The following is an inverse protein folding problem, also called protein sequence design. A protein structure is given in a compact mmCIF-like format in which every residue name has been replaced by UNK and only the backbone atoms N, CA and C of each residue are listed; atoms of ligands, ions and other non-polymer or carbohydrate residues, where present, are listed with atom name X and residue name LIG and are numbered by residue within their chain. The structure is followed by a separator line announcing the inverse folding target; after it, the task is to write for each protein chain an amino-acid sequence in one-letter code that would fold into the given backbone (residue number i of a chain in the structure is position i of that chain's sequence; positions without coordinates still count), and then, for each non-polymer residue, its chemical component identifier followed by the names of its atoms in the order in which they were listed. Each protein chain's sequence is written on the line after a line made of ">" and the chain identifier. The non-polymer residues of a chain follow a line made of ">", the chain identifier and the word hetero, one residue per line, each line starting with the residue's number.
data_IF_611154141046
#
_entry.id   IF_611154141046
#
_cell.length_a   1.000
_cell.length_b   1.000
_cell.length_c   1.000
_cell.angle_alpha   90.00
_cell.angle_beta   90.00
_cell.angle_gamma   90.00
#
_symmetry.space_group_name_H-M   'P 1'
#
loop_
_entity.id
_entity.type
_entity.pdbx_description
1 polymer ?
#
# COMPACT_ATOMS: atom_id res chain seq x y z
N UNK A 1 12.21 6.76 9.25
CA UNK A 1 11.73 6.03 7.90
C UNK A 1 10.71 5.02 7.86
N UNK A 2 10.01 5.50 7.41
CA UNK A 2 8.81 4.20 7.23
C UNK A 2 8.90 2.92 6.41
N UNK A 3 8.22 1.76 7.19
CA UNK A 3 9.19 0.79 6.13
C UNK A 3 8.41 0.68 5.01
N UNK A 4 8.58 0.10 4.02
CA UNK A 4 7.55 0.13 2.24
C UNK A 4 7.30 -1.23 2.29
N UNK A 5 5.87 -1.04 1.65
CA UNK A 5 5.29 -2.32 1.25
C UNK A 5 5.38 -2.33 -0.28
N UNK A 6 4.99 -3.11 -1.16
CA UNK A 6 5.08 -3.50 -2.63
C UNK A 6 3.59 -4.03 -2.75
N UNK A 7 2.71 -3.65 -3.78
CA UNK A 7 1.62 -4.53 -4.15
C UNK A 7 1.87 -5.72 -4.99
N UNK A 8 0.60 -6.61 -5.34
CA UNK A 8 1.54 -7.81 -6.53
C UNK A 8 0.40 -7.10 -7.67
N UNK A 9 0.26 -7.46 -9.02
CA UNK A 9 -0.57 -6.49 -10.11
C UNK A 9 -2.11 -7.07 -9.75
N UNK A 10 -2.43 -7.25 -9.04
CA UNK A 10 -3.47 -7.87 -8.59
C UNK A 10 -4.34 -6.41 -7.34
N UNK A 11 -3.26 -6.32 -6.61
CA UNK A 11 -3.64 -5.09 -6.05
C UNK A 11 -3.73 -3.72 -6.38
N UNK A 12 -2.84 -3.70 -7.74
CA UNK A 12 -2.77 -1.98 -8.30
C UNK A 12 -4.03 -1.49 -8.27
N UNK A 13 -4.79 -2.14 -8.75
CA UNK A 13 -6.34 -1.19 -9.15
C UNK A 13 -6.89 -0.51 -7.48
N UNK A 14 -6.58 -1.65 -6.40
CA UNK A 14 -7.37 -1.26 -5.61
C UNK A 14 -6.82 -0.08 -5.26
N UNK A 15 -5.10 -0.02 -4.70
CA UNK A 15 -4.45 1.01 -4.15
C UNK A 15 -4.10 2.54 -5.00
N UNK A 16 -4.81 1.91 -6.38
CA UNK A 16 -4.68 3.50 -7.52
C UNK A 16 -6.04 4.16 -6.71
N UNK A 17 -6.82 3.10 -6.53
CA UNK A 17 -8.52 3.69 -6.10
C UNK A 17 -8.77 4.33 -4.96
N UNK A 18 -7.69 4.26 -4.25
CA UNK A 18 -7.75 4.67 -2.46
C UNK A 18 -8.43 3.76 -1.70
N UNK A 19 -8.42 2.11 -1.81
CA UNK A 19 -8.73 1.22 -1.53
C UNK A 19 -7.89 0.69 -0.20
N UNK A 20 -8.47 0.34 1.02
CA UNK A 20 -7.40 -0.47 1.74
C UNK A 20 -7.29 -1.81 1.18
N UNK A 21 -5.81 -2.34 1.55
CA UNK A 21 -4.89 -3.41 1.03
C UNK A 21 -5.03 -4.42 1.88
N UNK A 22 -5.13 -5.58 1.71
CA UNK A 22 -5.33 -7.02 2.09
C UNK A 22 -3.76 -7.66 1.76
N UNK A 23 -3.30 -8.12 3.33
CA UNK A 23 -1.77 -8.48 3.06
C UNK A 23 -1.38 -9.44 1.99
N UNK A 24 -2.60 -10.44 1.50
CA UNK A 24 -2.17 -11.26 0.38
C UNK A 24 -2.22 -10.55 -0.44
N UNK A 25 -2.39 -9.33 -0.51
CA UNK A 25 -2.53 -8.23 -2.42
C UNK A 25 -0.87 -7.90 -2.06
N UNK A 26 0.08 -8.15 -0.99
CA UNK A 26 1.47 -7.29 -0.95
C UNK A 26 2.33 -8.60 -1.19
N UNK A 27 3.57 -8.11 -2.47
CA UNK A 27 4.19 -9.24 -2.22
C UNK A 27 5.53 -9.67 -1.44
N UNK A 28 5.41 -8.95 -0.33
CA UNK A 28 5.86 -9.45 1.20
C UNK A 28 5.50 -8.48 2.22
N UNK A 29 4.92 -9.37 3.57
CA UNK A 29 4.81 -8.31 4.26
C UNK A 29 5.91 -7.42 4.73
N UNK A 30 4.93 -6.28 5.29
CA UNK A 30 5.97 -5.11 5.81
C UNK A 30 6.99 -5.34 6.83
N UNK A 31 8.00 -5.28 7.65
CA UNK A 31 8.38 -5.33 8.95
C UNK A 31 8.19 -4.56 9.50
N UNK A 32 7.00 -4.50 10.06
CA UNK A 32 6.27 -3.79 11.02
C UNK A 32 5.41 -4.35 11.60
N UNK A 33 5.00 -4.29 12.48
CA UNK A 33 3.47 -4.64 13.01
C UNK A 33 2.41 -4.16 13.20
N UNK A 34 2.67 -2.91 13.17
CA UNK A 34 1.39 -1.69 13.08
C UNK A 34 2.77 -0.26 13.05
N UNK A 35 1.52 0.99 12.82
CA UNK A 35 2.81 2.05 11.94
C UNK A 35 2.04 2.04 10.68
N UNK A 36 2.98 3.55 10.41
CA UNK A 36 2.86 3.97 8.99
C UNK A 36 3.74 3.06 7.84
N UNK A 37 3.16 2.85 6.92
CA UNK A 37 3.36 2.17 5.53
C UNK A 37 4.02 2.73 4.85
N UNK A 38 5.07 2.78 4.06
CA UNK A 38 4.88 3.31 1.98
C UNK A 38 4.36 2.51 1.41
N UNK A 39 3.50 2.86 0.74
CA UNK A 39 3.43 1.99 -0.53
C UNK A 39 3.45 2.22 -1.76
N UNK A 40 3.89 1.21 -2.17
CA UNK A 40 3.45 1.15 -3.89
C UNK A 40 3.04 -0.10 -4.87
N UNK A 41 2.85 0.41 -5.94
CA UNK A 41 2.43 -0.53 -6.77
C UNK A 41 3.26 -1.34 -7.57
N UNK A 42 2.63 -2.16 -7.98
CA UNK A 42 3.73 -3.20 -8.70
C UNK A 42 4.58 -2.77 -9.57
N UNK A 43 4.45 -1.51 -10.42
CA UNK A 43 5.46 -1.30 -11.14
C UNK A 43 6.28 -0.33 -10.01
N UNK A 44 6.17 -0.29 -9.10
CA UNK A 44 7.36 0.65 -8.30
C UNK A 44 7.21 2.36 -7.81
N UNK A 45 5.60 2.86 -8.56
CA UNK A 45 4.97 4.25 -8.33
C UNK A 45 4.58 4.21 -6.79
N UNK A 46 4.95 4.93 -6.31
CA UNK A 46 4.74 5.61 -5.13
C UNK A 46 3.20 6.00 -4.83
N UNK A 47 2.45 5.40 -4.10
CA UNK A 47 1.12 5.39 -3.77
C UNK A 47 0.79 6.33 -2.62
N UNK A 48 1.10 6.11 -1.03
CA UNK A 48 1.10 6.91 -0.23
C UNK A 48 1.28 6.52 1.05
N UNK A 49 0.89 6.97 2.09
CA UNK A 49 0.89 6.16 3.36
C UNK A 49 -0.01 5.25 3.75
N UNK A 50 0.24 4.26 4.29
CA UNK A 50 -1.03 3.22 4.87
C UNK A 50 -0.64 2.83 6.26
N UNK A 51 -1.23 2.74 6.99
CA UNK A 51 -1.34 2.32 8.24
C UNK A 51 -1.83 0.45 8.31
N UNK A 52 -0.71 -0.06 9.24
CA UNK A 52 -0.77 -1.28 9.22
C UNK A 52 -1.35 -2.03 10.52
N UNK A 53 -2.87 -2.54 9.84
CA UNK A 53 -3.65 -3.24 10.97
C UNK A 53 -3.26 -4.59 11.03
N UNK A 54 -3.86 -5.14 11.90
CA UNK A 54 -3.48 -7.25 11.47
C UNK A 54 -3.38 -7.54 10.48
N UNK A 55 -4.45 -7.57 9.20
CA UNK A 55 -4.07 -8.18 8.34
C UNK A 55 -4.14 -7.37 7.27
N UNK A 56 -4.01 -6.04 7.56
CA UNK A 56 -4.55 -5.28 6.33
C UNK A 56 -3.70 -3.81 6.51
N UNK A 57 -3.53 -2.96 5.21
CA UNK A 57 -2.81 -1.79 5.31
C UNK A 57 -4.00 -1.08 4.60
N UNK A 58 -4.33 0.20 5.34
CA UNK A 58 -5.55 1.23 5.35
C UNK A 58 -5.15 2.23 5.38
N UNK A 59 -5.30 3.08 4.12
CA UNK A 59 -4.89 4.23 3.41
C UNK A 59 -5.17 5.53 4.59
N UNK A 60 -4.00 6.02 4.59
CA UNK A 60 -3.86 7.52 5.50
C UNK A 60 -3.58 8.72 4.85
N UNK A 61 -2.88 8.61 3.76
CA UNK A 61 -2.32 9.71 3.07
C UNK A 61 -2.13 9.62 1.44
N UNK A 62 -2.78 10.09 0.19
CA UNK A 62 -2.71 9.33 -0.85
C UNK A 62 -2.05 10.72 -1.56
N UNK A 63 -0.88 10.20 -1.93
CA UNK A 63 0.06 10.50 -3.43
C UNK A 63 0.16 10.20 -4.30
N UNK A 64 -0.64 9.18 -4.90
CA UNK A 64 -0.88 8.84 -6.18
C UNK A 64 -2.40 9.56 -6.69
N UNK A 65 -1.96 10.08 -8.05
CA UNK A 65 -3.32 10.55 -8.80
C UNK A 65 -3.68 10.49 -9.94
N UNK A 66 -4.57 9.50 -10.13
CA UNK A 66 -5.40 8.78 -11.57
C UNK A 66 -4.81 10.24 -12.30
N UNK A 67 -4.56 9.65 -13.55
CA UNK A 67 -4.97 10.70 -14.57
C UNK A 67 -6.21 10.20 -15.85
N UNK A 68 -6.44 11.21 -16.49
CA UNK A 68 -7.02 11.04 -17.38
C UNK A 68 -7.18 11.17 -18.73
#
# INVERSE_FOLDING_TARGET
>A
QYPAAKTTAQGDLLVHNGNRLFSELLQEEPEAESGYVRVYDSEDTFIGLFEKKTDQLVPVKMFYRKEN
#
